data_IF_525964997965
#
_entry.id   IF_525964997965
#
_cell.length_a   1.000
_cell.length_b   1.000
_cell.length_c   1.000
_cell.angle_alpha   90.00
_cell.angle_beta   90.00
_cell.angle_gamma   90.00
#
_symmetry.space_group_name_H-M   'P 1'
#
loop_
_entity.id
_entity.type
_entity.pdbx_description
1 polymer ?
#
# COMPACT_ATOMS: atom_id res chain seq x y z
N UNK A 1 -5.59 -1.26 23.66
CA UNK A 1 -7.19 -0.50 23.32
C UNK A 1 -6.60 0.85 23.42
N UNK A 2 -6.33 1.43 24.26
CA UNK A 2 -6.11 3.10 24.11
C UNK A 2 -6.11 3.69 22.97
N UNK A 3 -5.73 3.31 22.05
CA UNK A 3 -5.00 3.83 20.92
C UNK A 3 -6.02 3.82 19.80
N UNK A 4 -6.92 2.85 19.84
CA UNK A 4 -8.30 1.89 19.05
C UNK A 4 -9.49 2.88 19.06
N UNK A 5 -9.49 3.55 20.55
CA UNK A 5 -10.74 4.86 20.51
C UNK A 5 -10.23 5.61 19.97
N UNK A 6 -9.01 6.15 20.36
CA UNK A 6 -8.56 7.98 20.17
C UNK A 6 -8.77 7.81 18.66
N UNK A 7 -8.17 6.86 18.10
CA UNK A 7 -8.48 6.85 16.47
C UNK A 7 -9.37 7.32 15.34
N UNK A 8 -11.04 6.68 16.75
CA UNK A 8 -12.56 6.95 16.11
C UNK A 8 -12.83 8.24 16.83
N UNK A 9 -11.65 8.85 17.38
CA UNK A 9 -12.57 10.33 17.92
C UNK A 9 -11.38 11.79 17.42
N UNK A 10 -10.53 11.20 16.52
CA UNK A 10 -10.27 11.91 15.89
C UNK A 10 -10.48 12.33 14.46
N UNK A 11 -11.42 13.10 13.97
CA UNK A 11 -11.86 13.21 12.61
C UNK A 11 -10.86 13.72 11.93
N UNK A 12 -9.84 14.19 11.98
CA UNK A 12 -8.33 14.64 11.43
C UNK A 12 -7.20 13.72 10.49
N UNK A 13 -7.53 12.57 11.72
CA UNK A 13 -6.96 11.13 11.26
C UNK A 13 -7.69 10.33 10.07
N UNK A 14 -8.98 10.10 10.45
CA UNK A 14 -9.65 9.53 9.51
C UNK A 14 -9.75 9.89 7.66
N UNK A 15 -9.90 11.93 8.11
CA UNK A 15 -9.72 12.03 6.76
C UNK A 15 -8.72 12.21 6.19
N UNK A 16 -7.56 12.38 6.84
CA UNK A 16 -6.05 12.06 6.23
C UNK A 16 -5.79 10.99 5.91
N UNK A 17 -6.35 9.50 6.35
CA UNK A 17 -6.07 8.27 5.94
C UNK A 17 -7.62 7.92 4.63
N UNK A 18 -8.47 8.93 4.36
CA UNK A 18 -9.03 8.85 3.64
C UNK A 18 -8.55 9.02 2.16
N UNK A 19 -8.14 10.41 2.29
CA UNK A 19 -7.80 10.79 1.59
C UNK A 19 -6.26 10.15 1.12
N UNK A 20 -5.46 9.75 1.71
CA UNK A 20 -4.08 8.82 1.51
C UNK A 20 -5.21 7.55 1.06
N UNK A 21 -5.90 7.33 1.37
CA UNK A 21 -6.44 5.54 0.35
C UNK A 21 -6.75 6.50 -1.13
N UNK A 22 -7.50 7.10 -1.49
CA UNK A 22 -7.81 7.85 -2.43
C UNK A 22 -6.11 8.06 -3.54
N UNK A 23 -5.32 8.60 -2.91
CA UNK A 23 -4.08 8.99 -3.41
C UNK A 23 -3.68 7.93 -3.67
N UNK A 24 -3.35 6.70 -2.96
CA UNK A 24 -2.84 5.41 -3.05
C UNK A 24 -3.56 4.43 -3.94
N UNK A 25 -5.06 4.44 -3.96
CA UNK A 25 -5.79 4.03 -5.04
C UNK A 25 -5.13 4.74 -6.48
N UNK A 26 -5.33 5.97 -6.51
CA UNK A 26 -4.91 6.58 -8.35
C UNK A 26 -2.92 6.25 -8.57
N UNK A 27 -2.35 6.45 -7.34
CA UNK A 27 -0.71 5.58 -7.90
C UNK A 27 -1.30 4.19 -8.15
N UNK A 28 -1.79 3.37 -7.78
CA UNK A 28 -1.74 2.18 -8.38
C UNK A 28 -2.23 1.64 -10.15
N UNK A 29 -2.90 2.70 -10.07
CA UNK A 29 -3.98 2.44 -11.10
C UNK A 29 -3.24 3.50 -12.59
N UNK A 30 -2.47 4.80 -12.19
CA UNK A 30 -1.57 5.10 -12.90
C UNK A 30 -0.10 3.68 -13.04
N UNK A 31 0.22 3.08 -12.37
CA UNK A 31 1.29 2.15 -12.27
C UNK A 31 0.43 0.85 -13.38
N UNK A 32 -1.27 0.72 -13.29
CA UNK A 32 -1.81 -0.16 -14.27
C UNK A 32 -1.39 0.52 -15.59
N UNK A 33 -1.90 1.36 -15.71
CA UNK A 33 -1.99 2.08 -16.64
C UNK A 33 -0.51 2.22 -17.79
N UNK A 34 0.62 2.09 -17.12
CA UNK A 34 1.96 2.39 -17.61
C UNK A 34 1.88 0.98 -18.32
N UNK A 35 1.40 -0.05 -18.41
CA UNK A 35 2.10 -1.60 -18.48
C UNK A 35 3.48 -1.72 -18.46
N UNK A 36 4.42 -1.51 -17.52
CA UNK A 36 5.22 -1.95 -17.27
C UNK A 36 5.61 -2.62 -15.56
N UNK A 37 4.41 -3.15 -15.46
CA UNK A 37 4.38 -3.46 -13.86
C UNK A 37 4.10 -2.24 -13.10
N UNK A 38 3.20 -3.32 -11.98
CA UNK A 38 3.00 -2.71 -10.49
C UNK A 38 3.74 -2.95 -9.64
N UNK A 39 3.39 -2.52 -8.01
CA UNK A 39 4.09 -2.76 -7.15
C UNK A 39 3.85 -4.15 -6.72
N UNK A 40 4.84 -5.62 -6.15
CA UNK A 40 4.27 -6.84 -5.94
C UNK A 40 3.15 -7.51 -5.52
N UNK A 41 2.45 -6.43 -4.52
CA UNK A 41 1.09 -7.25 -4.07
C UNK A 41 0.23 -6.55 -5.28
N UNK A 42 0.29 -5.65 -5.87
CA UNK A 42 -0.99 -5.20 -6.78
C UNK A 42 -0.81 -5.93 -7.91
N UNK A 43 0.70 -6.45 -8.25
CA UNK A 43 0.60 -7.32 -9.45
C UNK A 43 0.34 -8.35 -9.21
N UNK A 44 0.87 -9.28 -7.97
CA UNK A 44 0.10 -10.50 -7.80
C UNK A 44 -1.45 -10.75 -7.98
N UNK A 45 -2.18 -9.65 -7.09
CA UNK A 45 -3.41 -9.58 -6.96
C UNK A 45 -4.08 -9.52 -8.79
N UNK A 46 -3.58 -8.32 -9.38
CA UNK A 46 -3.70 -8.46 -11.16
C UNK A 46 -3.70 -10.08 -11.62
N UNK A 47 -2.29 -10.25 -11.47
CA UNK A 47 -2.00 -11.79 -12.20
C UNK A 47 -3.18 -12.79 -11.71
N UNK A 48 -3.38 -13.03 -10.49
CA UNK A 48 -4.41 -13.96 -9.56
C UNK A 48 -5.83 -13.87 -10.52
N UNK A 49 -6.27 -11.99 -10.27
CA UNK A 49 -7.10 -11.85 -10.73
C UNK A 49 -7.26 -12.14 -12.03
N UNK A 50 -6.52 -12.18 -12.97
CA UNK A 50 -6.76 -12.08 -14.17
C UNK A 50 -6.59 -13.87 -14.64
N UNK A 51 -6.04 -14.55 -13.91
CA UNK A 51 -6.21 -16.06 -14.00
C UNK A 51 -7.58 -16.40 -13.40
N UNK A 52 -7.96 -15.78 -12.55
CA UNK A 52 -9.43 -16.91 -11.94
C UNK A 52 -10.65 -16.06 -12.64
N UNK A 53 -10.70 -14.75 -13.70
CA UNK A 53 -11.33 -14.44 -14.31
C UNK A 53 -12.68 -13.12 -13.24
N UNK A 54 -11.84 -12.85 -12.26
CA UNK A 54 -12.69 -12.47 -11.21
C UNK A 54 -12.38 -11.11 -11.34
N UNK A 55 -13.13 -9.96 -11.03
CA UNK A 55 -12.50 -8.91 -11.49
C UNK A 55 -11.40 -8.29 -10.48
N UNK A 56 -10.62 -7.21 -10.27
CA UNK A 56 -9.76 -6.71 -9.61
C UNK A 56 -10.18 -6.33 -8.38
N UNK A 57 -10.78 -5.49 -8.29
CA UNK A 57 -11.33 -4.84 -7.27
C UNK A 57 -12.22 -6.07 -5.99
N UNK A 58 -13.34 -7.21 -6.71
CA UNK A 58 -13.68 -8.13 -6.28
C UNK A 58 -12.31 -9.28 -5.64
N UNK A 59 -11.19 -9.94 -6.30
CA UNK A 59 -10.44 -10.45 -5.75
C UNK A 59 -9.38 -10.06 -4.75
N UNK A 60 -8.94 -8.82 -4.79
CA UNK A 60 -8.69 -7.77 -4.04
C UNK A 60 -9.54 -7.83 -2.88
N UNK A 61 -10.56 -7.64 -2.39
CA UNK A 61 -11.60 -7.68 -1.41
C UNK A 61 -11.44 -9.32 -0.95
N UNK A 62 -11.39 -10.04 -1.72
CA UNK A 62 -11.40 -11.64 -1.35
C UNK A 62 -10.02 -11.82 -0.96
N UNK A 63 -8.49 -11.35 -1.36
CA UNK A 63 -7.69 -11.90 -0.75
C UNK A 63 -7.14 -10.66 0.48
N UNK A 64 -7.63 -9.21 0.22
CA UNK A 64 -7.41 -8.68 1.90
C UNK A 64 -8.48 -9.60 3.19
N UNK A 65 -9.37 -10.01 2.75
CA UNK A 65 -10.64 -10.72 4.08
C UNK A 65 -9.74 -11.92 4.07
N UNK A 66 -8.82 -12.71 3.48
CA UNK A 66 -8.19 -13.97 3.83
C UNK A 66 -7.13 -13.74 4.47
N UNK A 67 -6.20 -12.59 4.59
CA UNK A 67 -5.16 -11.60 5.04
C UNK A 67 -5.92 -11.23 6.49
N UNK A 68 -7.08 -10.50 6.54
CA UNK A 68 -7.75 -10.28 7.47
C UNK A 68 -8.04 -11.31 8.44
N UNK A 69 -8.21 -12.56 8.02
CA UNK A 69 -8.27 -13.48 9.01
C UNK A 69 -6.91 -14.02 9.76
N UNK A 70 -6.07 -13.86 8.77
CA UNK A 70 -4.71 -13.85 9.52
C UNK A 70 -4.37 -13.37 10.70
N UNK A 71 -4.40 -11.56 10.46
CA UNK A 71 -4.53 -10.75 11.22
C UNK A 71 -5.35 -10.76 12.29
N UNK A 72 -6.87 -11.36 12.49
CA UNK A 72 -7.81 -11.71 13.05
C UNK A 72 -7.05 -12.42 14.39
N UNK A 73 -5.90 -13.53 14.10
CA UNK A 73 -5.62 -14.57 14.69
C UNK A 73 -4.24 -14.10 15.28
N UNK A 74 -3.48 -13.64 14.69
CA UNK A 74 -1.92 -12.79 14.87
C UNK A 74 -1.30 -12.00 15.51
N UNK A 75 -2.24 -10.69 14.83
CA UNK A 75 -2.08 -9.30 14.81
C UNK A 75 -3.54 -7.95 14.94
N UNK A 76 -3.84 -8.87 16.04
CA UNK A 76 -5.21 -8.87 16.56
C UNK A 76 -5.08 -6.47 16.68
N UNK A 77 -4.12 -6.45 17.27
CA UNK A 77 -3.34 -5.20 18.14
C UNK A 77 -3.57 -4.08 16.79
N UNK A 78 -3.55 -4.35 15.03
CA UNK A 78 -2.79 -3.56 14.19
C UNK A 78 -4.51 -3.18 13.32
N UNK A 79 -5.64 -3.97 13.88
CA UNK A 79 -6.92 -4.14 13.21
C UNK A 79 -7.41 -2.25 14.10
N UNK A 80 -7.87 -1.83 12.60
CA UNK A 80 -9.04 -0.75 12.71
C UNK A 80 -9.51 -0.21 11.60
N UNK A 81 -10.40 0.85 12.04
CA UNK A 81 -11.44 1.39 10.60
C UNK A 81 -10.29 1.53 9.71
N UNK A 82 -8.88 2.05 9.12
CA UNK A 82 -8.55 2.10 8.50
C UNK A 82 -8.10 0.63 7.69
N UNK A 83 -8.42 -0.66 8.11
CA UNK A 83 -7.58 -1.74 7.73
C UNK A 83 -9.20 -2.28 6.94
N UNK A 84 -9.91 -1.42 7.27
CA UNK A 84 -11.65 -2.09 6.47
C UNK A 84 -11.82 -1.44 5.52
N UNK A 85 -11.44 -0.08 5.93
CA UNK A 85 -11.37 1.29 4.73
C UNK A 85 -10.36 0.82 3.76
N UNK A 86 -9.18 0.03 4.00
CA UNK A 86 -8.25 -0.15 2.52
C UNK A 86 -8.95 -1.81 1.89
N UNK A 87 -9.43 -2.29 2.86
CA UNK A 87 -9.50 -4.04 2.88
C UNK A 87 -10.68 -3.93 1.30
N UNK A 88 -11.84 -2.69 1.22
CA UNK A 88 -12.81 -2.64 0.72
C UNK A 88 -13.25 -1.42 -0.54
N UNK A 89 -12.07 -0.64 0.12
CA UNK A 89 -12.47 0.32 -0.61
C UNK A 89 -11.34 0.73 -2.05
N UNK A 90 -10.06 0.02 -1.40
CA UNK A 90 -8.77 0.35 -2.27
C UNK A 90 -8.89 -0.13 -3.80
N UNK A 91 -9.81 -1.23 -3.66
CA UNK A 91 -10.09 -2.03 -5.16
C UNK A 91 -10.92 -1.60 -5.85
N UNK A 92 -11.78 -0.87 -5.65
CA UNK A 92 -12.53 0.12 -6.03
C UNK A 92 -12.23 1.58 -6.73
N UNK A 93 -11.39 2.30 -5.74
CA UNK A 93 -10.29 3.49 -5.89
C UNK A 93 -9.64 3.28 -7.10
N UNK A 94 -9.05 2.36 -7.29
CA UNK A 94 -7.83 1.55 -7.86
C UNK A 94 -8.59 1.52 -9.65
N UNK A 95 -9.77 0.87 -9.58
CA UNK A 95 -10.84 0.50 -10.41
C UNK A 95 -11.51 1.94 -11.23
N UNK A 96 -11.67 2.90 -10.21
CA UNK A 96 -12.54 3.94 -10.88
C UNK A 96 -11.43 4.70 -11.16
N UNK A 97 -9.96 5.16 -11.07
CA UNK A 97 -9.36 5.88 -11.32
C UNK A 97 -8.48 5.50 -12.74
N UNK A 98 -8.75 4.09 -13.05
CA UNK A 98 -7.93 3.27 -13.81
C UNK A 98 -8.88 3.71 -15.43
N UNK A 99 -10.01 3.60 -14.96
CA UNK A 99 -10.87 3.78 -16.08
C UNK A 99 -11.09 5.23 -16.59
N UNK A 100 -10.77 5.90 -15.21
CA UNK A 100 -10.88 7.99 -15.75
C UNK A 100 -9.87 7.70 -16.57
N UNK A 101 -8.35 7.49 -15.95
CA UNK A 101 -7.51 7.48 -16.75
C UNK A 101 -7.45 6.84 -18.43
N UNK A 102 -8.02 5.69 -18.13
CA UNK A 102 -8.33 5.53 -19.94
C UNK A 102 -9.15 6.13 -20.70
N UNK A 103 -10.00 6.65 -20.17
CA UNK A 103 -10.69 7.18 -20.81
C UNK A 103 -9.85 9.28 -21.23
N UNK A 104 -9.31 9.48 -20.21
CA UNK A 104 -8.92 11.15 -20.74
C UNK A 104 -7.31 10.90 -21.13
N UNK A 105 -6.47 9.96 -20.52
CA UNK A 105 -5.09 9.66 -20.97
C UNK A 105 -4.78 8.94 -22.40
N UNK A 106 -5.72 8.18 -22.22
CA UNK A 106 -5.63 6.93 -23.16
C UNK A 106 -4.27 6.08 -22.70
N UNK A 107 -4.24 4.31 -23.16
CA UNK A 107 -2.89 3.92 -23.20
C UNK A 107 -1.79 4.59 -23.65
N UNK A 108 -0.67 4.79 -22.84
CA UNK A 108 0.57 5.46 -23.06
C UNK A 108 1.23 4.09 -24.31
N UNK A 109 1.60 4.47 -25.29
CA UNK A 109 1.95 3.67 -26.51
C UNK A 109 3.59 3.70 -26.39
N UNK A 110 3.93 4.86 -26.19
CA UNK A 110 5.56 5.43 -26.68
C UNK A 110 6.25 4.94 -25.04
N UNK A 111 7.52 4.33 -25.30
CA UNK A 111 8.00 3.56 -23.88
C UNK A 111 8.50 4.74 -22.58
N UNK A 112 9.07 6.22 -23.34
CA UNK A 112 9.30 7.34 -22.53
C UNK A 112 8.05 7.66 -21.76
N UNK A 113 6.28 7.37 -23.00
CA UNK A 113 5.55 8.45 -21.73
C UNK A 113 5.12 6.80 -20.56
N UNK A 114 5.44 5.67 -20.78
CA UNK A 114 5.26 4.52 -20.08
C UNK A 114 6.48 4.97 -18.52
N UNK A 115 7.79 5.34 -18.97
CA UNK A 115 8.45 5.39 -18.05
C UNK A 115 8.06 6.72 -17.17
N UNK A 116 7.51 7.73 -17.50
CA UNK A 116 7.02 9.09 -17.27
C UNK A 116 5.70 8.75 -15.80
N UNK A 117 4.85 7.84 -16.55
CA UNK A 117 3.46 7.52 -16.17
C UNK A 117 4.09 6.17 -14.91
N UNK A 118 4.91 5.63 -14.58
CA UNK A 118 5.67 5.20 -13.39
C UNK A 118 6.42 5.56 -12.64
N UNK A 119 7.17 7.04 -13.49
CA UNK A 119 7.67 8.13 -11.98
C UNK A 119 6.49 8.90 -11.49
N UNK A 120 5.38 9.18 -12.01
CA UNK A 120 4.35 9.69 -11.89
C UNK A 120 3.74 8.70 -10.43
N UNK A 121 3.38 7.48 -10.87
CA UNK A 121 2.90 6.18 -10.09
C UNK A 121 3.29 6.47 -8.63
N UNK A 122 4.64 5.92 -8.75
CA UNK A 122 5.65 6.32 -7.70
C UNK A 122 5.51 7.28 -6.74
N UNK A 123 5.27 8.44 -7.12
CA UNK A 123 5.21 9.66 -6.21
C UNK A 123 4.05 9.45 -5.65
N UNK A 124 2.96 9.36 -6.42
CA UNK A 124 1.64 9.45 -5.96
C UNK A 124 1.27 8.48 -4.90
N UNK A 125 1.39 7.13 -5.56
CA UNK A 125 1.58 5.96 -4.60
C UNK A 125 2.19 6.06 -2.76
N UNK A 126 3.53 6.59 -3.46
CA UNK A 126 4.61 7.04 -2.09
C UNK A 126 3.66 8.14 -1.11
N UNK A 127 3.21 9.13 -1.80
CA UNK A 127 2.85 10.05 -0.90
C UNK A 127 0.76 9.27 -0.29
N UNK A 128 0.48 8.82 -1.23
CA UNK A 128 -1.27 7.65 -0.37
C UNK A 128 -0.49 7.25 0.90
N UNK A 129 0.41 5.71 0.13
CA UNK A 129 1.22 5.45 1.59
C UNK A 129 1.54 5.96 2.64
N UNK A 130 1.98 7.24 2.36
CA UNK A 130 2.47 7.66 3.57
C UNK A 130 1.41 8.77 4.58
N UNK A 131 0.40 9.17 3.69
CA UNK A 131 -0.79 9.52 4.64
C UNK A 131 -1.39 8.46 5.09
N UNK A 132 -1.70 7.39 4.80
CA UNK A 132 -2.50 6.23 5.50
C UNK A 132 -1.71 5.79 6.37
N UNK A 133 -0.38 5.71 6.44
CA UNK A 133 0.63 4.78 7.33
C UNK A 133 0.85 5.57 8.55
N UNK A 134 0.64 6.85 8.46
CA UNK A 134 1.02 7.88 9.89
C UNK A 134 -0.16 8.32 10.79
N UNK A 135 -1.51 7.91 10.03
CA UNK A 135 -2.83 8.13 10.09
C UNK A 135 -2.79 7.28 11.54
N UNK A 136 -2.30 6.44 11.68
CA UNK A 136 -2.50 5.18 12.73
C UNK A 136 -3.92 4.89 13.19
N UNK A 137 -4.81 4.71 12.16
CA UNK A 137 -6.11 4.10 12.38
C UNK A 137 -6.31 2.79 12.11
N UNK A 138 -5.21 2.53 11.77
CA UNK A 138 -5.49 1.07 11.52
C UNK A 138 -4.80 0.46 10.26
N UNK A 139 -4.06 -0.57 10.16
CA UNK A 139 -2.92 -1.28 9.43
C UNK A 139 -3.57 -2.48 7.91
N UNK A 140 -3.43 -1.67 6.65
CA UNK A 140 -3.66 -3.05 6.15
C UNK A 140 -3.02 -4.21 6.08
N UNK A 141 -4.21 -5.21 5.53
CA UNK A 141 -4.11 -6.72 6.09
C UNK A 141 -2.49 -7.41 5.23
N UNK A 142 -2.42 -6.70 4.58
CA UNK A 142 -0.99 -7.01 3.59
C UNK A 142 0.47 -6.38 4.49
N UNK A 143 0.45 -4.81 4.95
CA UNK A 143 1.33 -4.48 5.52
C UNK A 143 1.33 -4.66 6.63
N UNK A 144 0.41 -5.13 7.74
CA UNK A 144 -0.02 -5.80 8.67
C UNK A 144 1.02 -7.69 8.99
N UNK A 145 0.99 -7.80 7.15
CA UNK A 145 2.44 -9.32 7.47
C UNK A 145 3.47 -8.96 7.53
N UNK A 146 4.49 -7.70 7.11
CA UNK A 146 5.21 -7.63 7.52
C UNK A 146 5.87 -6.92 8.35
N UNK A 147 5.16 -6.28 9.48
CA UNK A 147 4.73 -6.14 11.10
C UNK A 147 4.89 -6.88 11.75
N UNK A 148 4.05 -8.16 11.57
CA UNK A 148 3.73 -9.31 12.23
C UNK A 148 5.34 -10.43 12.28
N UNK A 149 5.98 -10.56 10.90
CA UNK A 149 7.30 -10.96 10.88
C UNK A 149 8.33 -10.28 11.64
N UNK A 150 8.59 -8.77 11.65
CA UNK A 150 9.27 -8.17 12.04
C UNK A 150 9.53 -8.50 13.82
N UNK A 151 7.77 -8.54 14.23
CA UNK A 151 7.74 -8.83 15.69
C UNK A 151 7.79 -10.26 16.03
N UNK A 152 8.07 -11.15 14.78
CA UNK A 152 8.45 -12.75 15.69
C UNK A 152 9.82 -12.65 15.52
N UNK A 153 10.64 -11.71 14.06
CA UNK A 153 12.08 -11.21 14.26
C UNK A 153 12.51 -10.65 14.38
N UNK A 154 12.87 -9.95 15.80
CA UNK A 154 13.08 -8.11 16.22
C UNK A 154 14.70 -8.11 16.06
N UNK A 155 15.45 -9.27 15.32
CA UNK A 155 16.71 -9.13 15.24
C UNK A 155 17.19 -8.41 13.52
N UNK A 156 16.08 -8.44 12.42
CA UNK A 156 15.96 -8.21 11.04
C UNK A 156 15.39 -7.22 11.05
N UNK A 157 16.22 -6.10 10.40
CA UNK A 157 15.33 -4.76 9.54
C UNK A 157 13.79 -4.55 9.24
N UNK A 158 12.80 -4.00 9.50
CA UNK A 158 11.80 -4.29 8.71
C UNK A 158 11.50 -4.16 7.68
N UNK A 159 13.05 -3.66 6.62
CA UNK A 159 13.01 -3.25 5.28
C UNK A 159 13.49 -4.87 4.91
N UNK A 160 13.95 -5.72 4.82
CA UNK A 160 14.47 -6.95 4.84
C UNK A 160 12.85 -7.63 4.60
N UNK A 161 11.97 -7.58 5.78
CA UNK A 161 10.83 -8.20 5.84
C UNK A 161 10.09 -8.25 4.85
N UNK A 162 9.93 -6.47 4.79
CA UNK A 162 9.23 -6.04 3.10
C UNK A 162 9.77 -6.58 2.22
N UNK A 163 10.69 -6.43 1.90
CA UNK A 163 11.95 -7.26 0.57
C UNK A 163 11.17 -8.34 0.20
N UNK A 164 11.50 -9.55 1.23
CA UNK A 164 11.13 -10.87 1.16
C UNK A 164 9.35 -11.04 0.99
N UNK A 165 8.15 -10.12 1.92
CA UNK A 165 6.79 -10.55 1.17
C UNK A 165 7.08 -9.76 0.29
N UNK A 166 7.75 -8.73 -0.43
CA UNK A 166 7.46 -8.28 -1.79
C UNK A 166 8.00 -9.10 -2.81
N UNK A 167 8.91 -10.09 -2.53
CA UNK A 167 9.99 -10.79 -3.62
C UNK A 167 8.98 -12.34 -3.67
N UNK A 168 8.63 -12.18 -2.24
CA UNK A 168 6.91 -13.50 -2.39
C UNK A 168 6.13 -13.21 -3.50
N UNK A 169 5.43 -12.02 -3.54
CA UNK A 169 4.56 -11.64 -4.16
C UNK A 169 4.73 -11.50 -5.52
N UNK A 170 5.86 -10.98 -5.63
CA UNK A 170 6.49 -11.02 -7.14
C UNK A 170 6.74 -12.66 -7.90
N UNK A 171 7.23 -13.50 -6.87
CA UNK A 171 7.19 -14.54 -7.46
C UNK A 171 5.86 -15.21 -7.83
N UNK A 172 4.79 -14.99 -6.89
CA UNK A 172 3.50 -15.54 -7.18
C UNK A 172 3.18 -14.67 -8.81
N UNK A 173 3.27 -13.43 -8.35
CA UNK A 173 3.05 -12.46 -10.23
C UNK A 173 3.90 -13.29 -10.80
N UNK A 174 4.59 -13.71 -11.22
CA UNK A 174 5.58 -14.00 -12.02
C UNK A 174 5.07 -15.60 -12.48
N UNK A 175 4.68 -16.75 -11.63
CA UNK A 175 4.43 -17.67 -12.06
C UNK A 175 2.67 -17.87 -12.77
N UNK A 176 1.90 -17.28 -11.91
CA UNK A 176 0.45 -16.65 -12.85
C UNK A 176 0.57 -15.90 -14.24
N UNK A 177 1.43 -15.59 -14.41
CA UNK A 177 1.69 -14.50 -15.87
C UNK A 177 1.69 -13.23 -15.57
N UNK A 178 1.64 -12.38 -14.51
CA UNK A 178 2.03 -11.10 -14.35
C UNK A 178 2.89 -10.68 -14.72
N UNK A 179 2.53 -9.10 -15.26
CA UNK A 179 3.65 -8.55 -15.67
C UNK A 179 4.78 -8.05 -14.64
N UNK A 180 6.03 -8.18 -14.20
CA UNK A 180 6.95 -8.16 -13.61
C UNK A 180 7.96 -7.25 -14.56
N UNK A 181 8.21 -5.66 -14.18
CA UNK A 181 8.84 -4.67 -15.17
C UNK A 181 9.56 -3.95 -14.20
N UNK A 182 9.99 -2.93 -15.54
CA UNK A 182 10.55 -1.42 -14.75
C UNK A 182 9.42 -1.15 -13.60
N UNK A 183 8.19 -1.00 -13.50
CA UNK A 183 7.62 -0.19 -12.53
C UNK A 183 7.51 -1.36 -11.83
N UNK A 184 7.53 -2.46 -11.23
CA UNK A 184 7.73 -3.22 -10.06
C UNK A 184 9.48 -3.23 -9.59
N UNK A 185 10.55 -3.06 -10.56
CA UNK A 185 11.48 -3.15 -9.63
C UNK A 185 11.85 -1.50 -9.21
N UNK A 186 11.32 -0.35 -9.58
CA UNK A 186 10.95 0.93 -9.29
C UNK A 186 10.69 1.05 -8.27
N UNK A 187 9.44 0.20 -7.80
CA UNK A 187 8.57 0.46 -6.89
C UNK A 187 9.04 -0.45 -5.40
N UNK A 188 9.83 -1.65 -5.77
CA UNK A 188 10.40 -2.38 -4.71
C UNK A 188 11.87 -1.33 -4.11
N UNK A 189 12.29 -1.03 -5.13
CA UNK A 189 13.62 -0.11 -4.48
C UNK A 189 13.20 0.99 -4.25
N UNK A 190 12.16 2.18 -4.59
CA UNK A 190 12.11 3.31 -4.79
C UNK A 190 11.17 3.91 -4.12
N UNK A 191 9.96 2.98 -3.65
CA UNK A 191 8.81 3.13 -2.96
C UNK A 191 9.17 3.42 -1.00
N UNK A 192 10.05 2.67 -0.76
CA UNK A 192 10.83 2.77 0.82
C UNK A 192 11.10 4.37 1.18
N UNK A 193 12.10 4.84 0.01
CA UNK A 193 12.98 6.21 0.58
C UNK A 193 11.58 7.09 0.14
N UNK A 194 10.94 7.12 -0.58
CA UNK A 194 10.22 8.39 -1.15
C UNK A 194 9.10 8.18 -0.08
N UNK A 195 8.44 7.25 0.67
CA UNK A 195 7.61 6.86 1.57
C UNK A 195 8.31 7.67 2.51
N UNK A 196 9.26 7.30 2.84
CA UNK A 196 10.04 7.94 4.05
C UNK A 196 10.39 9.21 4.38
N UNK A 197 10.96 9.68 3.09
CA UNK A 197 10.88 11.45 2.56
C UNK A 197 9.01 11.75 2.83
N UNK A 198 8.40 11.69 2.26
CA UNK A 198 6.71 12.03 2.56
C UNK A 198 6.34 11.85 3.88
N UNK A 199 6.86 11.17 4.96
CA UNK A 199 6.53 10.99 5.98
C UNK A 199 6.61 11.81 6.80
N UNK A 200 8.66 12.21 6.88
CA UNK A 200 9.12 13.20 7.46
C UNK A 200 8.72 14.46 7.25
N UNK A 201 8.86 14.73 5.91
CA UNK A 201 8.29 16.00 5.60
C UNK A 201 6.48 16.66 5.40
N UNK A 202 6.07 15.53 5.11
CA UNK A 202 4.56 16.14 4.84
C UNK A 202 3.43 15.52 6.43
N UNK A 203 3.64 14.19 6.21
CA UNK A 203 2.81 13.40 6.63
C UNK A 203 2.76 13.85 8.62
N UNK A 204 4.07 13.89 9.07
CA UNK A 204 4.14 13.96 10.49
C UNK A 204 3.70 15.76 10.77
N UNK A 205 4.36 16.30 9.74
CA UNK A 205 3.54 18.26 9.95
C UNK A 205 2.32 18.21 9.92
N UNK A 206 1.65 17.56 8.82
CA UNK A 206 -0.08 17.53 8.99
C UNK A 206 -0.74 16.35 10.37
N UNK A 207 -0.44 16.00 11.02
CA UNK A 207 -0.72 15.36 12.11
C UNK A 207 -0.07 15.95 13.41
N UNK A 208 0.61 16.82 13.70
CA UNK A 208 1.34 17.28 14.81
C UNK A 208 1.52 16.49 15.96
N UNK A 209 2.10 15.29 15.70
CA UNK A 209 2.77 14.41 16.61
C UNK A 209 3.40 13.30 15.60
N UNK A 210 4.76 12.89 16.20
CA UNK A 210 5.71 13.58 17.49
C UNK A 210 7.04 12.54 17.43
N UNK A 211 8.35 12.93 17.09
CA UNK A 211 9.35 12.41 17.47
C UNK A 211 8.99 11.96 18.71
N UNK A 212 8.45 11.47 19.50
CA UNK A 212 8.19 11.33 20.89
C UNK A 212 8.46 9.55 21.44
N UNK A 213 7.84 8.61 20.27
CA UNK A 213 7.82 7.27 20.57
C UNK A 213 9.48 6.50 20.86
N UNK A 214 10.49 6.90 19.60
CA UNK A 214 11.61 6.48 19.73
C UNK A 214 12.65 6.90 20.47
N UNK A 215 12.46 8.10 21.14
CA UNK A 215 13.11 8.67 22.55
C UNK A 215 12.85 8.39 24.05
N UNK A 216 11.77 7.46 24.08
CA UNK A 216 11.01 7.11 25.50
C UNK A 216 11.63 5.27 25.47
N UNK A 217 12.18 4.98 24.73
CA UNK A 217 12.49 3.35 24.43
C UNK A 217 14.23 3.79 24.40
N UNK A 218 14.65 4.98 24.28
CA UNK A 218 16.19 5.12 24.70
C UNK A 218 16.37 5.72 25.87
N UNK A 219 15.53 6.23 26.93
CA UNK A 219 15.75 6.32 28.24
C UNK A 219 15.18 5.88 29.20
N UNK A 220 15.03 4.03 29.12
CA UNK A 220 14.94 3.31 29.61
C UNK A 220 15.67 2.06 29.61
#
# INVERSE_FOLDING_TARGET
>A
MRGFITALTDPKRLIIMLVGNIFLGMGISIFKLSGLGNDPFSGMVMALADTSGIAYALFLILLNLSLFMVQLIAGRRFIGIGTIVNAVFLGYFVTFFYDIGLNVLGEPQLLWQRVITVAIGVVVCSFGVSLYQTSNVGIAPYDCLSLLMRDRFPQVSYFWHRMFTDAFCALICFIFGGIIGLGTLVSMFGLGPIIHFFNVHVAEKLLGERRLEEKAELEI
#
